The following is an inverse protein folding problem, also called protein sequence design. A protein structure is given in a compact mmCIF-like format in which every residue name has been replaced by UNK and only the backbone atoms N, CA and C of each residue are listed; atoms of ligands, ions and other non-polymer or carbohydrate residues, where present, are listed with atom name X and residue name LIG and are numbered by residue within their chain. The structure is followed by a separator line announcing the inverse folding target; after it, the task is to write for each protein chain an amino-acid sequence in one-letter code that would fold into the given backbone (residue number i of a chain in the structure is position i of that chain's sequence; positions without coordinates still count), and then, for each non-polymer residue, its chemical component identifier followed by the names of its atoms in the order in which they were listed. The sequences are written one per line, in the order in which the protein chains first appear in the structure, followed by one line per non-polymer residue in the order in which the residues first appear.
data_IF_825335723041
#
_entry.id   IF_825335723041
#
_cell.length_a   1.000
_cell.length_b   1.000
_cell.length_c   1.000
_cell.angle_alpha   90.00
_cell.angle_beta   90.00
_cell.angle_gamma   90.00
#
_symmetry.space_group_name_H-M   'P 1'
#
loop_
_entity.id
_entity.type
_entity.pdbx_description
1 polymer ?
#
# COMPACT_ATOMS: atom_id res chain seq x y z
N UNK A 1 -4.21 -41.95 39.45
CA UNK A 1 -5.51 -40.80 39.64
C UNK A 1 -4.40 -39.55 38.71
N UNK A 2 -3.35 -39.83 38.43
CA UNK A 2 -2.34 -38.56 38.18
C UNK A 2 -1.61 -38.02 36.48
N UNK A 3 -2.29 -39.49 35.62
CA UNK A 3 -1.21 -39.17 33.87
C UNK A 3 -2.59 -38.90 33.23
N UNK A 4 -3.89 -38.79 33.15
CA UNK A 4 -4.97 -37.94 32.60
C UNK A 4 -5.01 -37.00 32.13
N UNK A 5 -5.16 -36.05 32.69
CA UNK A 5 -5.52 -34.91 33.00
C UNK A 5 -3.98 -34.03 32.69
N UNK A 6 -2.44 -34.05 32.07
CA UNK A 6 -1.74 -33.71 31.52
C UNK A 6 -1.24 -33.19 29.90
N UNK A 7 -2.39 -34.04 28.88
CA UNK A 7 -2.64 -34.20 28.02
C UNK A 7 -3.15 -33.16 27.23
N UNK A 8 -4.06 -32.80 27.63
CA UNK A 8 -5.22 -32.07 27.26
C UNK A 8 -4.71 -30.57 26.97
N UNK A 9 -4.31 -29.74 27.72
CA UNK A 9 -4.06 -28.51 27.21
C UNK A 9 -2.90 -28.08 26.33
N UNK A 10 -2.32 -29.33 25.31
CA UNK A 10 -1.86 -28.83 24.41
C UNK A 10 -1.44 -28.92 23.08
N UNK A 11 -3.27 -28.85 22.74
CA UNK A 11 -3.52 -28.78 21.67
C UNK A 11 -4.45 -27.58 20.80
N UNK A 12 -4.71 -26.77 22.02
CA UNK A 12 -5.54 -25.33 21.55
C UNK A 12 -4.89 -24.24 21.61
N UNK A 13 -3.31 -24.07 21.69
CA UNK A 13 -1.92 -23.53 21.99
C UNK A 13 -1.51 -23.27 20.26
N UNK A 14 -1.75 -24.18 19.59
CA UNK A 14 -1.00 -24.16 18.58
C UNK A 14 -1.76 -24.00 16.75
N UNK A 15 -2.92 -23.47 16.79
CA UNK A 15 -3.92 -22.72 15.67
C UNK A 15 -3.73 -21.54 15.28
N UNK A 16 -3.50 -20.75 15.90
CA UNK A 16 -3.35 -19.52 15.56
C UNK A 16 -2.01 -18.41 15.99
N UNK A 17 -0.72 -18.89 16.12
CA UNK A 17 0.40 -17.97 16.34
C UNK A 17 1.00 -17.62 14.88
N UNK A 18 0.54 -16.82 14.31
CA UNK A 18 1.52 -16.31 13.25
C UNK A 18 3.23 -16.61 13.44
N UNK A 19 3.61 -16.59 12.76
CA UNK A 19 4.83 -16.53 12.49
C UNK A 19 5.64 -14.86 13.01
N UNK A 20 4.78 -13.51 12.63
CA UNK A 20 4.74 -12.50 12.29
C UNK A 20 3.42 -12.00 12.90
N UNK A 21 3.21 -11.34 14.44
CA UNK A 21 2.37 -11.02 14.96
C UNK A 21 2.23 -9.34 15.11
N UNK A 22 0.78 -9.36 14.52
CA UNK A 22 0.66 -7.92 14.70
C UNK A 22 -0.04 -7.13 15.35
N UNK A 23 0.10 -6.29 16.04
CA UNK A 23 -0.30 -5.02 17.25
C UNK A 23 -0.58 -4.10 17.14
N UNK A 24 -1.49 -3.50 17.38
CA UNK A 24 -2.47 -2.24 17.71
C UNK A 24 -1.17 -1.32 18.11
N UNK A 25 -0.79 -0.31 17.67
CA UNK A 25 0.12 0.82 17.81
C UNK A 25 -0.40 2.47 17.69
N UNK A 26 -0.68 3.37 18.66
CA UNK A 26 -1.23 4.23 18.66
C UNK A 26 0.11 5.27 18.07
N UNK A 27 -0.04 6.18 16.98
CA UNK A 27 1.21 6.97 15.89
C UNK A 27 1.12 8.20 17.42
N UNK A 28 2.66 8.43 17.25
CA UNK A 28 2.59 10.01 17.86
C UNK A 28 2.39 11.06 16.53
N UNK A 29 2.40 10.82 15.37
CA UNK A 29 2.20 11.55 14.04
C UNK A 29 0.84 12.33 13.92
N UNK A 30 -0.40 11.23 14.48
CA UNK A 30 -1.88 11.83 14.27
C UNK A 30 -2.81 11.19 15.36
N UNK A 31 -1.88 10.74 16.35
CA UNK A 31 -2.66 10.02 17.75
C UNK A 31 -3.85 8.70 16.85
N UNK A 32 -3.68 8.47 16.26
CA UNK A 32 -4.54 7.51 15.23
C UNK A 32 -4.04 5.46 15.72
N UNK A 33 -4.20 4.80 16.17
CA UNK A 33 -4.10 3.69 16.09
C UNK A 33 -4.05 2.91 14.76
N UNK A 34 -2.83 2.48 14.55
CA UNK A 34 -2.44 1.01 13.13
C UNK A 34 -1.94 -0.11 13.58
N UNK A 35 -2.48 -1.03 13.19
CA UNK A 35 -1.74 -2.52 13.30
C UNK A 35 -0.46 -2.74 12.13
N UNK A 36 0.30 -2.94 13.09
CA UNK A 36 2.05 -2.86 12.57
C UNK A 36 2.48 -4.36 13.60
N UNK A 37 3.71 -4.75 12.89
CA UNK A 37 4.21 -5.75 13.50
C UNK A 37 4.95 -5.70 14.75
N UNK A 38 5.28 -6.92 15.90
CA UNK A 38 5.28 -6.78 16.98
C UNK A 38 6.77 -6.54 16.85
N UNK A 39 7.22 -5.70 16.64
CA UNK A 39 8.80 -5.68 16.26
C UNK A 39 9.66 -4.25 17.67
N UNK A 40 10.70 -4.63 18.36
CA UNK A 40 11.76 -3.42 18.70
C UNK A 40 10.93 -1.94 18.07
N UNK A 41 11.01 -1.57 17.06
CA UNK A 41 10.75 -0.16 16.08
C UNK A 41 9.03 -0.43 15.45
N UNK A 42 8.13 -0.97 16.01
CA UNK A 42 7.17 -0.58 16.04
C UNK A 42 6.27 0.63 15.76
N UNK A 43 6.29 1.62 16.82
CA UNK A 43 6.29 3.18 17.19
C UNK A 43 6.86 3.47 15.92
N UNK A 44 7.61 3.49 15.01
CA UNK A 44 7.80 4.15 13.46
C UNK A 44 7.65 3.27 12.77
N UNK A 45 7.25 2.30 12.84
CA UNK A 45 6.25 1.63 11.52
C UNK A 45 4.77 2.06 11.72
N UNK A 46 4.11 2.42 13.01
CA UNK A 46 3.05 3.19 13.08
C UNK A 46 2.80 4.50 12.81
N UNK A 47 4.16 5.26 12.99
CA UNK A 47 4.41 6.35 12.55
C UNK A 47 4.32 6.71 11.00
N UNK A 48 5.40 6.07 10.48
CA UNK A 48 5.74 5.96 8.92
C UNK A 48 4.32 5.50 7.94
N UNK A 49 3.25 4.42 8.94
CA UNK A 49 1.75 4.16 7.81
C UNK A 49 1.04 5.53 8.62
N UNK A 50 0.88 6.23 9.24
CA UNK A 50 0.28 7.37 9.36
C UNK A 50 0.53 8.58 8.68
N UNK A 51 2.16 8.89 8.80
CA UNK A 51 2.83 9.51 7.35
C UNK A 51 2.07 9.12 5.91
N UNK A 52 2.15 8.41 5.35
CA UNK A 52 1.61 8.00 4.25
C UNK A 52 0.05 8.15 3.99
N UNK A 53 -0.29 6.91 4.75
CA UNK A 53 -2.02 7.61 4.69
C UNK A 53 -2.61 9.15 4.54
N UNK A 54 -1.68 9.86 5.75
CA UNK A 54 -2.04 11.60 5.32
C UNK A 54 -1.55 12.21 4.25
N UNK A 55 -0.49 11.50 3.08
CA UNK A 55 -0.05 11.82 2.02
C UNK A 55 -1.02 11.93 1.36
N UNK A 56 -1.50 10.30 1.16
CA UNK A 56 -2.57 9.74 0.11
C UNK A 56 -3.94 10.54 -0.01
N UNK A 57 -4.20 10.43 1.55
CA UNK A 57 -5.56 11.11 2.09
C UNK A 57 -5.59 12.89 1.25
N UNK A 58 -4.23 13.63 1.96
CA UNK A 58 -4.07 14.92 1.31
C UNK A 58 -4.03 15.17 -0.73
N UNK A 59 -4.01 14.14 -1.25
CA UNK A 59 -3.72 13.99 -2.66
C UNK A 59 -5.13 13.81 -2.84
N UNK A 60 -6.11 12.91 -2.13
CA UNK A 60 -7.72 12.82 -2.62
C UNK A 60 -7.88 13.44 -2.41
N UNK A 61 -7.81 14.70 -1.52
CA UNK A 61 -8.65 15.74 -1.43
C UNK A 61 -8.45 16.67 -2.20
N UNK A 62 -7.39 17.19 -2.98
CA UNK A 62 -6.55 17.66 -4.03
C UNK A 62 -7.02 17.38 -5.12
N UNK A 63 -7.30 15.93 -5.62
CA UNK A 63 -7.99 15.74 -6.51
C UNK A 63 -9.56 15.51 -6.90
N UNK A 64 -10.21 15.56 -5.89
CA UNK A 64 -11.64 15.66 -5.39
C UNK A 64 -11.56 17.49 -5.56
N UNK A 65 -10.88 18.08 -5.57
CA UNK A 65 -11.16 19.67 -5.43
C UNK A 65 -10.96 20.13 -6.96
N UNK A 66 -9.68 19.40 -7.20
CA UNK A 66 -9.53 20.06 -8.91
C UNK A 66 -9.78 19.52 -9.77
N UNK A 67 -10.78 18.16 -9.69
CA UNK A 67 -11.03 17.40 -10.88
C UNK A 67 -12.06 16.70 -10.49
N UNK A 68 -13.23 17.37 -9.54
CA UNK A 68 -14.66 16.36 -9.77
C UNK A 68 -15.06 15.87 -10.41
N UNK A 69 -15.25 16.10 -12.21
CA UNK A 69 -15.71 15.63 -12.56
C UNK A 69 -15.50 14.11 -13.39
N UNK A 70 -13.90 13.99 -13.09
CA UNK A 70 -12.78 12.59 -13.57
C UNK A 70 -13.07 11.66 -13.54
N UNK A 71 -13.28 10.69 -13.94
CA UNK A 71 -13.97 8.95 -13.55
C UNK A 71 -13.10 8.74 -12.09
N UNK A 72 -11.80 8.76 -12.64
CA UNK A 72 -10.46 8.53 -11.98
C UNK A 72 -10.67 8.92 -10.88
N UNK A 73 -11.26 10.03 -10.34
CA UNK A 73 -11.56 10.49 -8.98
C UNK A 73 -12.54 10.48 -8.31
N UNK A 74 -13.83 10.31 -9.13
CA UNK A 74 -15.04 9.75 -9.07
C UNK A 74 -15.39 8.50 -8.26
N UNK A 75 -14.05 7.19 -9.01
CA UNK A 75 -13.40 5.83 -8.43
C UNK A 75 -12.87 6.33 -6.99
N UNK A 76 -11.75 7.38 -6.87
CA UNK A 76 -11.13 7.33 -5.56
C UNK A 76 -12.15 7.61 -4.46
N UNK A 77 -12.94 8.63 -5.20
CA UNK A 77 -14.29 9.41 -3.91
C UNK A 77 -15.21 8.01 -3.37
N UNK A 78 -15.11 6.97 -4.47
CA UNK A 78 -16.15 5.60 -4.46
C UNK A 78 -15.42 4.72 -3.34
N UNK A 79 -14.17 4.61 -3.28
CA UNK A 79 -13.73 3.60 -2.81
C UNK A 79 -12.60 4.00 -1.97
N UNK A 80 -12.06 5.21 -1.70
CA UNK A 80 -11.16 5.58 -1.10
C UNK A 80 -11.71 6.29 0.30
N UNK A 81 -10.73 5.57 1.44
CA UNK A 81 -11.38 6.09 2.68
C UNK A 81 -10.25 6.28 3.66
N UNK A 82 -10.44 7.75 4.45
CA UNK A 82 -9.37 8.35 5.04
C UNK A 82 -9.25 7.32 6.32
N UNK A 83 -9.34 6.27 6.48
CA UNK A 83 -9.73 5.11 8.06
C UNK A 83 -8.10 4.60 8.53
N UNK A 84 -7.79 4.50 9.61
CA UNK A 84 -6.02 3.50 9.43
C UNK A 84 -6.45 2.44 9.88
N UNK A 85 -7.81 2.31 9.83
CA UNK A 85 -8.28 0.84 9.70
C UNK A 85 -8.14 -0.11 8.75
N UNK A 86 -7.89 0.38 7.93
CA UNK A 86 -7.96 -0.14 6.46
C UNK A 86 -6.50 0.12 5.91
N UNK A 87 -5.39 0.54 6.50
CA UNK A 87 -3.56 0.50 6.41
C UNK A 87 -3.18 -0.88 6.87
N UNK A 88 -2.84 -1.25 6.92
CA UNK A 88 -2.17 -2.75 7.47
C UNK A 88 -0.96 -3.07 7.02
N UNK A 89 0.10 -3.33 8.08
CA UNK A 89 1.80 -4.04 7.60
C UNK A 89 1.47 -4.98 6.83
N UNK A 90 1.73 -5.58 5.48
CA UNK A 90 1.79 -6.72 5.33
C UNK A 90 3.19 -7.79 5.54
N UNK A 91 2.88 -8.74 5.93
CA UNK A 91 3.58 -9.85 7.08
C UNK A 91 4.35 -10.66 6.07
N UNK A 92 5.71 -10.98 6.06
CA UNK A 92 6.19 -11.83 5.30
C UNK A 92 5.89 -13.45 4.97
N UNK A 93 4.57 -14.01 5.18
CA UNK A 93 3.72 -14.64 4.76
C UNK A 93 2.95 -14.27 3.55
N UNK A 94 2.48 -13.19 3.13
CA UNK A 94 1.90 -12.61 2.32
C UNK A 94 2.35 -12.91 0.73
N UNK A 95 1.61 -13.31 0.17
CA UNK A 95 1.96 -13.81 -1.33
C UNK A 95 2.43 -12.35 -2.00
N UNK A 96 2.04 -11.39 -2.00
CA UNK A 96 2.32 -9.88 -2.49
C UNK A 96 2.98 -8.86 -1.50
N UNK A 97 3.94 -8.25 -1.56
CA UNK A 97 4.71 -7.33 -1.29
C UNK A 97 3.87 -6.12 -0.49
N UNK A 98 2.74 -5.57 -1.46
CA UNK A 98 1.98 -4.84 -1.22
C UNK A 98 0.46 -5.06 -2.07
N UNK A 99 -0.45 -4.72 -1.50
CA UNK A 99 -1.72 -5.30 -2.08
C UNK A 99 -2.90 -4.15 -1.67
N UNK A 100 -3.78 -3.98 -2.79
CA UNK A 100 -5.18 -3.67 -2.30
C UNK A 100 -6.37 -4.56 -2.53
N UNK A 101 -7.20 -4.97 -1.42
CA UNK A 101 -8.47 -5.58 -1.20
C UNK A 101 -9.72 -4.79 -1.65
N UNK A 102 -10.77 -5.76 -2.27
CA UNK A 102 -11.83 -4.78 -2.78
C UNK A 102 -11.70 -3.28 -3.04
N UNK A 103 -10.61 -3.06 -4.18
CA UNK A 103 -10.94 -1.90 -4.86
C UNK A 103 -10.19 -0.55 -3.35
N UNK A 104 -9.24 -0.89 -2.15
CA UNK A 104 -9.39 -0.37 -1.31
C UNK A 104 -9.62 -0.12 0.14
N UNK A 105 -11.05 -1.52 -0.02
CA UNK A 105 -11.01 -1.41 1.14
C UNK A 105 -10.24 -1.94 2.81
N UNK A 106 -8.99 -2.73 2.00
CA UNK A 106 -8.44 -2.75 2.82
C UNK A 106 -6.91 -2.51 1.71
N UNK A 107 -5.45 -1.61 2.14
CA UNK A 107 -4.50 -1.76 1.71
C UNK A 107 -3.53 -2.06 2.61
N UNK A 108 -2.84 -2.66 2.29
CA UNK A 108 -1.65 -3.66 2.80
C UNK A 108 -0.08 -3.57 2.09
N UNK A 109 0.53 -3.28 3.01
CA UNK A 109 1.75 -2.25 2.78
C UNK A 109 2.93 -2.79 3.66
N UNK A 110 3.72 -3.12 2.88
CA UNK A 110 5.18 -4.10 3.77
C UNK A 110 5.91 -2.65 4.26
N UNK A 111 5.97 -2.59 5.04
CA UNK A 111 6.90 -1.50 5.36
C UNK A 111 8.05 -1.65 5.91
N UNK A 112 8.26 -2.56 5.82
CA UNK A 112 9.86 -3.36 5.59
C UNK A 112 10.83 -4.12 4.83
N UNK A 113 12.23 -3.80 4.83
CA UNK A 113 13.09 -4.85 3.88
C UNK A 113 12.68 -5.97 3.95
N UNK A 114 13.15 -7.18 2.89
CA UNK A 114 13.36 -8.71 3.18
C UNK A 114 14.15 -9.17 2.73
N UNK A 115 14.98 -8.12 1.86
CA UNK A 115 16.48 -8.98 1.12
C UNK A 115 17.63 -8.81 2.40
N UNK A 116 17.92 -10.31 2.17
CA UNK A 116 18.92 -10.80 2.97
C UNK A 116 18.58 -11.11 4.50
N UNK A 117 17.44 -10.89 5.19
CA UNK A 117 16.42 -11.38 6.30
C UNK A 117 16.82 -9.40 6.91
N UNK A 118 17.38 -8.44 6.05
CA UNK A 118 16.94 -6.87 6.61
C UNK A 118 15.42 -6.69 6.79
N UNK A 119 15.08 -6.35 8.19
CA UNK A 119 13.46 -6.04 8.60
C UNK A 119 13.66 -4.22 8.67
N UNK A 120 14.39 -3.64 8.28
CA UNK A 120 14.50 -2.18 8.66
C UNK A 120 13.05 -1.78 7.88
N UNK A 121 13.17 -0.36 8.45
CA UNK A 121 11.57 0.44 7.42
C UNK A 121 12.17 0.77 6.46
N UNK A 122 11.30 0.92 5.47
CA UNK A 122 11.42 1.37 3.94
C UNK A 122 11.49 3.16 4.03
N UNK A 123 12.30 3.48 3.10
CA UNK A 123 12.49 4.84 3.73
C UNK A 123 11.20 5.72 2.73
N UNK A 124 10.08 6.55 3.32
CA UNK A 124 8.89 7.04 3.22
C UNK A 124 8.56 7.72 1.69
N UNK A 125 9.63 8.15 1.40
CA UNK A 125 9.30 8.38 -0.23
C UNK A 125 9.31 7.35 -0.84
N UNK A 126 9.66 6.25 -1.01
CA UNK A 126 9.79 4.64 -1.46
C UNK A 126 8.20 4.07 -0.90
N UNK A 127 7.81 4.31 0.59
CA UNK A 127 6.68 4.23 0.84
C UNK A 127 5.42 4.90 0.11
N UNK A 128 5.76 6.41 -0.13
CA UNK A 128 4.96 6.90 -0.74
C UNK A 128 4.29 6.67 -2.22
N UNK A 129 5.49 6.21 -2.82
CA UNK A 129 5.64 5.70 -4.29
C UNK A 129 4.76 4.19 -4.39
N UNK A 130 4.62 3.58 -3.50
CA UNK A 130 3.90 1.97 -3.21
C UNK A 130 2.72 2.92 -2.87
N UNK A 131 2.14 3.05 -1.59
CA UNK A 131 0.99 3.89 -2.18
C UNK A 131 0.06 3.95 -2.84
N UNK A 132 1.00 5.25 -3.90
CA UNK A 132 0.08 5.87 -5.33
C UNK A 132 -0.10 4.54 -6.28
N UNK A 133 0.61 3.84 -5.75
CA UNK A 133 0.70 2.33 -6.97
C UNK A 133 -0.55 2.13 -6.27
N UNK A 134 -1.01 1.80 -4.97
CA UNK A 134 -1.91 0.94 -4.71
C UNK A 134 -3.36 2.01 -5.12
N UNK A 135 -3.65 3.45 -4.57
CA UNK A 135 -4.31 4.10 -4.79
C UNK A 135 -4.97 4.04 -6.32
N UNK A 136 -3.73 3.59 -7.66
CA UNK A 136 -4.09 3.67 -8.91
C UNK A 136 -5.02 2.67 -9.33
N UNK A 137 -4.34 1.02 -8.68
CA UNK A 137 -5.47 -0.04 -7.85
C UNK A 137 -7.08 0.70 -7.91
N UNK A 138 -7.11 1.74 -6.86
CA UNK A 138 -8.35 2.18 -6.42
C UNK A 138 -9.53 2.85 -7.38
N UNK A 139 -8.36 3.83 -8.22
CA UNK A 139 -9.19 4.37 -9.19
C UNK A 139 -8.85 3.79 -10.75
N UNK A 140 -8.11 2.67 -10.79
CA UNK A 140 -8.66 1.61 -12.06
C UNK A 140 -9.55 0.66 -12.30
N UNK A 141 -10.49 0.66 -12.77
CA UNK A 141 -11.30 -0.57 -12.92
C UNK A 141 -11.38 -1.84 -13.30
N UNK A 142 -10.38 -2.07 -14.45
CA UNK A 142 -9.95 -3.47 -14.82
C UNK A 142 -8.71 -3.22 -13.46
N UNK A 143 -8.31 -4.89 -13.59
CA UNK A 143 -7.53 -5.59 -13.11
C UNK A 143 -6.06 -6.03 -13.05
N UNK A 144 -4.93 -5.82 -12.34
CA UNK A 144 -3.64 -6.15 -12.73
C UNK A 144 -2.93 -4.75 -13.01
N UNK A 145 -2.10 -4.83 -14.11
CA UNK A 145 -1.11 -3.62 -14.04
C UNK A 145 -1.04 -3.60 -15.42
N UNK A 146 -2.63 -3.44 -16.30
CA UNK A 146 -2.49 -3.08 -17.83
C UNK A 146 -2.39 -1.34 -18.02
N UNK A 147 -2.73 -1.04 -19.64
CA UNK A 147 -2.26 0.82 -20.16
C UNK A 147 -3.00 1.12 -19.05
N UNK A 148 -4.14 0.87 -18.87
CA UNK A 148 -4.88 2.25 -18.36
C UNK A 148 -4.59 1.93 -16.72
N UNK A 149 -3.87 1.13 -15.93
CA UNK A 149 -3.65 1.62 -14.44
C UNK A 149 -2.22 1.90 -14.73
N UNK A 150 -1.59 2.07 -15.78
CA UNK A 150 -0.28 2.73 -15.77
C UNK A 150 -0.22 3.82 -16.21
N UNK A 151 -1.15 4.48 -17.03
CA UNK A 151 -1.60 5.85 -16.98
C UNK A 151 -1.93 6.44 -16.08
N UNK A 152 -3.12 6.04 -14.91
CA UNK A 152 -3.37 6.35 -14.11
C UNK A 152 -2.63 6.07 -13.43
N UNK A 153 -1.76 5.57 -12.99
CA UNK A 153 -0.44 5.28 -12.17
C UNK A 153 0.54 7.00 -12.33
N UNK A 154 0.73 6.59 -13.56
CA UNK A 154 1.77 7.86 -13.83
C UNK A 154 1.11 9.38 -13.90
N UNK A 155 -0.68 9.06 -13.78
CA UNK A 155 -1.03 10.59 -13.66
C UNK A 155 -0.98 11.24 -11.97
N UNK A 156 -1.11 9.70 -11.26
CA UNK A 156 -1.52 10.25 -9.61
C UNK A 156 0.22 10.78 -9.42
N UNK A 157 0.96 9.86 -9.96
CA UNK A 157 2.67 10.52 -9.44
C UNK A 157 2.77 12.09 -10.10
N UNK A 158 2.41 12.02 -11.58
CA UNK A 158 2.69 13.71 -11.63
C UNK A 158 1.84 14.73 -10.78
N UNK A 159 0.59 14.41 -10.23
CA UNK A 159 -0.19 15.23 -9.03
C UNK A 159 0.51 15.06 -7.99
N UNK A 160 0.82 14.04 -7.51
CA UNK A 160 1.16 14.01 -5.69
C UNK A 160 3.06 14.90 -5.94
N UNK A 161 3.54 14.44 -6.86
CA UNK A 161 4.81 15.35 -7.30
C UNK A 161 4.64 17.14 -7.30
N UNK A 162 3.75 17.23 -8.54
CA UNK A 162 3.34 18.89 -8.33
C UNK A 162 2.90 19.57 -6.88
N UNK A 163 2.57 18.73 -6.30
CA UNK A 163 2.00 19.60 -4.66
C UNK A 163 2.91 19.12 -3.52
N UNK A 164 4.00 18.24 -3.68
CA UNK A 164 5.08 18.29 -3.14
C UNK A 164 4.82 16.73 -2.41
N UNK A 165 4.37 16.03 -2.61
CA UNK A 165 3.87 14.65 -1.93
C UNK A 165 4.49 14.09 -1.74
N UNK A 166 5.19 13.41 -3.31
CA UNK A 166 6.24 12.33 -3.73
C UNK A 166 7.36 13.14 -4.11
N UNK A 167 8.88 13.07 -4.20
CA UNK A 167 9.37 13.21 -4.77
C UNK A 167 10.37 12.15 -5.92
N UNK A 168 10.19 12.40 -7.08
CA UNK A 168 10.41 11.73 -7.54
C UNK A 168 11.62 11.59 -7.89
N UNK A 169 11.64 9.96 -7.96
CA UNK A 169 12.86 9.03 -8.34
C UNK A 169 12.91 8.07 -9.53
N UNK A 170 13.93 8.33 -10.54
CA UNK A 170 13.84 7.68 -11.88
C UNK A 170 14.94 5.88 -11.15
N UNK A 171 13.69 5.47 -10.70
CA UNK A 171 13.78 4.03 -10.72
C UNK A 171 14.85 3.04 -11.60
N UNK A 172 14.67 3.65 -13.05
CA UNK A 172 14.85 3.00 -13.92
C UNK A 172 16.38 3.12 -14.24
N UNK A 173 16.94 3.66 -13.97
CA UNK A 173 18.09 4.82 -13.50
C UNK A 173 18.94 4.34 -12.25
N UNK A 174 17.97 4.39 -11.56
CA UNK A 174 18.41 3.99 -9.59
C UNK A 174 17.38 2.98 -9.20
N UNK A 175 17.55 2.20 -9.66
CA UNK A 175 16.84 0.62 -8.83
C UNK A 175 16.81 0.91 -7.49
N UNK A 176 15.62 0.97 -6.63
CA UNK A 176 15.91 0.67 -5.08
C UNK A 176 14.90 -0.66 -4.96
N UNK A 177 15.74 -1.10 -3.50
CA UNK A 177 15.06 -2.56 -3.12
C UNK A 177 13.55 -1.88 -1.73
N UNK A 178 12.57 -2.49 -2.67
CA UNK A 178 11.63 -2.46 -1.36
C UNK A 178 11.14 -4.03 -0.85
N UNK A 179 10.88 -3.90 -0.28
CA UNK A 179 10.63 -5.56 0.29
C UNK A 179 11.31 -6.73 -0.10
N UNK A 180 12.10 -6.73 -0.58
CA UNK A 180 12.94 -8.09 -1.40
C UNK A 180 12.48 -7.93 -2.39
N UNK A 181 12.06 -7.03 -3.75
CA UNK A 181 11.69 -6.91 -4.95
C UNK A 181 12.84 -5.58 -5.21
N UNK A 182 13.16 -5.30 -6.40
CA UNK A 182 14.00 -4.00 -6.93
C UNK A 182 12.49 -3.06 -7.38
N UNK A 183 12.16 -2.40 -7.56
CA UNK A 183 11.24 -1.12 -8.09
C UNK A 183 12.06 -0.55 -9.02
N UNK A 184 11.65 -0.62 -10.10
CA UNK A 184 12.16 -0.31 -11.81
C UNK A 184 11.18 0.72 -12.31
N UNK A 185 9.86 0.76 -11.70
CA UNK A 185 9.01 1.48 -12.60
C UNK A 185 9.01 2.47 -12.91
N UNK A 186 8.64 3.27 -13.71
CA UNK A 186 8.44 4.96 -14.00
C UNK A 186 7.66 5.31 -14.95
N UNK A 187 6.25 5.12 -14.98
CA UNK A 187 4.98 5.29 -15.43
C UNK A 187 4.98 6.78 -16.20
N UNK A 188 4.83 7.11 -17.55
CA UNK A 188 4.27 8.22 -17.83
C UNK A 188 2.71 8.61 -18.22
N UNK A 189 2.53 9.21 -17.78
CA UNK A 189 1.35 9.70 -17.87
C UNK A 189 0.83 10.35 -19.17
N UNK A 190 -0.37 9.98 -19.97
CA UNK A 190 -0.54 10.60 -21.69
C UNK A 190 -2.11 10.93 -21.49
N UNK A 191 -2.47 12.35 -21.58
CA UNK A 191 -3.90 12.96 -20.86
C UNK A 191 -4.71 12.30 -22.61
N UNK A 192 -3.73 11.77 -23.48
CA UNK A 192 -4.66 11.37 -24.61
C UNK A 192 -5.58 9.77 -24.54
N UNK A 193 -4.80 9.15 -23.63
CA UNK A 193 -4.94 7.41 -23.12
C UNK A 193 -6.15 7.78 -21.97
N UNK A 194 -7.01 8.47 -21.82
CA UNK A 194 -7.78 9.07 -20.79
C UNK A 194 -9.09 8.80 -20.95
N UNK A 195 -9.76 8.01 -20.59
CA UNK A 195 -11.53 7.45 -20.65
C UNK A 195 -11.43 6.05 -22.24
N UNK A 196 -10.13 5.96 -22.74
CA UNK A 196 -9.74 5.07 -23.64
C UNK A 196 -10.34 3.44 -22.65
N UNK A 197 -11.41 3.12 -23.11
CA UNK A 197 -11.35 1.30 -22.64
C UNK A 197 -10.47 0.86 -23.20
N UNK A 198 -9.17 0.63 -22.70
CA UNK A 198 -8.09 0.08 -23.66
C UNK A 198 -7.91 -1.60 -23.47
N UNK A 199 -9.27 -2.20 -23.18
CA UNK A 199 -9.24 -3.71 -23.70
C UNK A 199 -8.88 -4.31 -24.51
N UNK A 200 -7.28 -4.04 -24.78
CA UNK A 200 -6.93 -4.68 -26.07
C UNK A 200 -6.37 -5.99 -25.55
N UNK A 201 -7.56 -6.99 -26.16
CA UNK A 201 -7.66 -8.42 -26.65
C UNK A 201 -8.26 -9.48 -27.43
N UNK A 202 -8.05 -8.52 -28.16
CA UNK A 202 -8.48 -9.57 -29.67
C UNK A 202 -7.08 -10.81 -29.79
N UNK A 203 -7.36 -11.65 -29.16
CA UNK A 203 -6.46 -12.76 -29.35
C UNK A 203 -6.72 -13.12 -31.40
N UNK A 204 -6.13 -12.93 -31.72
CA UNK A 204 -5.54 -13.91 -33.04
C UNK A 204 -4.94 -15.07 -32.33
#
# INVERSE_FOLDING_TARGET
MTDVLKQTTSWIGSLFSSNYPLIPVKSTVDGRTYTVRDLPDKQDAANLMASVRLKISKLCGILTQKYPDKLQVKQISQNFRDDPNRFLEATPDAAHTSYSVNKGEEIHLCLRQRAGGNESLVNDNVMTFVALHELSHVCTESVGHGPDFWNNFGWILQEAEANGIYKYTDFQSHPVSYCGVSITDSPRYDPKKDGSNMQIGTIT
#
